data_IF_219097347890
#
_entry.id   IF_219097347890
#
_cell.length_a   1.000
_cell.length_b   1.000
_cell.length_c   1.000
_cell.angle_alpha   90.00
_cell.angle_beta   90.00
_cell.angle_gamma   90.00
#
_symmetry.space_group_name_H-M   'P 1'
#
loop_
_entity.id
_entity.type
_entity.pdbx_description
1 polymer ?
#
# COMPACT_ATOMS: atom_id res chain seq x y z
N UNK A 1 -7.68 11.67 6.07
CA UNK A 1 -7.05 11.14 5.55
C UNK A 1 -6.99 10.64 4.35
N UNK A 2 -6.58 9.99 3.17
CA UNK A 2 -6.77 9.69 1.77
C UNK A 2 -6.74 8.27 1.53
N UNK A 3 -8.09 7.67 1.10
CA UNK A 3 -8.28 6.37 1.38
C UNK A 3 -8.64 5.94 -0.06
N UNK A 4 -7.43 5.01 -1.03
CA UNK A 4 -7.81 4.53 -2.00
C UNK A 4 -7.62 3.04 -1.95
N UNK A 5 -8.71 2.56 -3.04
CA UNK A 5 -8.64 1.27 -3.09
C UNK A 5 -7.50 0.47 -4.58
N UNK A 6 -7.06 -0.16 -4.72
CA UNK A 6 -6.07 -0.39 -6.11
C UNK A 6 -6.42 -2.02 -6.36
N UNK A 7 -6.90 -2.62 -7.26
CA UNK A 7 -7.21 -3.74 -8.32
C UNK A 7 -6.36 -4.54 -8.55
N UNK A 8 -5.13 -5.08 -8.30
CA UNK A 8 -3.67 -5.51 -8.84
C UNK A 8 -4.24 -6.79 -9.80
N UNK A 9 -3.50 -6.96 -11.13
CA UNK A 9 -3.16 -8.38 -11.57
C UNK A 9 -1.98 -8.76 -11.10
N UNK A 10 -2.25 -10.37 -11.05
CA UNK A 10 -1.11 -10.68 -10.67
C UNK A 10 0.09 -10.73 -11.51
N UNK A 11 1.07 -10.53 -10.82
CA UNK A 11 2.53 -10.11 -11.52
C UNK A 11 2.85 -8.50 -11.77
N UNK A 12 1.25 -7.57 -11.67
CA UNK A 12 1.82 -6.00 -11.78
C UNK A 12 2.46 -5.45 -10.66
N UNK A 13 3.06 -4.44 -11.13
CA UNK A 13 3.91 -3.41 -10.54
C UNK A 13 3.20 -2.41 -10.39
N UNK A 14 2.87 -1.90 -8.58
CA UNK A 14 2.18 -0.93 -8.71
C UNK A 14 3.30 0.31 -7.81
N UNK A 15 3.49 1.26 -8.18
CA UNK A 15 4.06 2.50 -7.96
C UNK A 15 2.59 3.81 -7.15
N UNK A 16 2.45 3.79 -5.82
CA UNK A 16 1.23 4.50 -5.31
C UNK A 16 2.66 5.86 -4.65
N UNK A 17 2.28 6.63 -5.10
CA UNK A 17 2.52 8.40 -4.53
C UNK A 17 1.60 9.04 -3.81
N UNK A 18 2.15 9.42 -2.72
CA UNK A 18 1.59 10.12 -1.91
C UNK A 18 0.76 11.39 -2.08
N UNK A 19 -0.64 11.53 -1.94
CA UNK A 19 -1.80 12.25 -2.46
C UNK A 19 -1.36 13.67 -1.70
N UNK A 20 -0.20 13.01 -0.41
CA UNK A 20 -0.48 14.73 0.06
C UNK A 20 1.18 14.61 0.57
N UNK A 21 1.72 15.99 0.57
CA UNK A 21 2.93 16.33 1.03
C UNK A 21 3.17 16.61 2.20
N UNK A 22 1.92 16.79 3.26
CA UNK A 22 1.64 16.21 4.25
C UNK A 22 1.93 14.98 5.22
N UNK A 23 1.83 14.09 4.44
CA UNK A 23 1.33 13.06 4.87
C UNK A 23 2.92 12.23 5.69
N UNK A 24 2.51 11.60 7.10
CA UNK A 24 3.63 10.78 7.59
C UNK A 24 4.26 9.54 6.68
N UNK A 25 2.50 8.90 6.15
CA UNK A 25 3.25 7.99 5.25
C UNK A 25 2.11 7.56 5.05
N UNK A 26 2.04 6.26 4.52
CA UNK A 26 0.89 5.47 3.80
C UNK A 26 0.69 3.79 5.04
N UNK A 27 -0.77 3.66 5.59
CA UNK A 27 -1.12 2.17 5.57
C UNK A 27 -1.57 1.35 4.88
N UNK A 28 -1.27 0.23 4.03
CA UNK A 28 -1.72 -0.86 2.87
C UNK A 28 -2.00 -1.71 3.66
N UNK A 29 -3.83 -2.24 3.46
CA UNK A 29 -4.14 -2.91 4.49
C UNK A 29 -4.28 -4.36 2.68
N UNK A 30 -4.62 -5.31 2.71
CA UNK A 30 -4.52 -6.01 1.93
C UNK A 30 -5.77 -7.18 2.23
N UNK A 31 -6.80 -6.60 1.31
CA UNK A 31 -8.57 -7.30 1.46
C UNK A 31 -8.17 -8.44 0.94
N UNK A 32 -7.82 -8.78 -0.27
CA UNK A 32 -7.80 -10.00 -1.15
C UNK A 32 -6.47 -10.45 -1.59
N UNK A 33 -5.96 -11.21 -1.74
CA UNK A 33 -4.55 -11.88 -2.45
C UNK A 33 -3.12 -11.75 -1.46
N UNK A 34 -2.29 -11.68 -2.06
CA UNK A 34 -1.41 -10.87 -2.09
C UNK A 34 0.02 -10.11 -2.10
N UNK A 35 0.89 -9.42 -1.98
CA UNK A 35 1.58 -8.64 -2.75
C UNK A 35 2.90 -8.68 -1.45
N UNK A 36 4.07 -8.22 -2.05
CA UNK A 36 5.53 -8.19 -1.95
C UNK A 36 5.79 -6.45 -2.10
N UNK A 37 5.83 -5.95 -0.52
CA UNK A 37 6.80 -5.04 -0.75
C UNK A 37 8.45 -4.94 -0.02
N UNK A 38 9.39 -5.06 -0.86
CA UNK A 38 10.76 -5.30 -0.95
C UNK A 38 10.87 -6.36 -0.77
N UNK A 39 11.44 -6.95 0.80
CA UNK A 39 11.03 -8.49 1.45
C UNK A 39 10.06 -8.69 1.88
N UNK A 40 9.06 -8.25 2.03
CA UNK A 40 7.73 -8.85 2.88
C UNK A 40 6.70 -9.28 2.13
N UNK A 41 6.40 -10.01 2.66
CA UNK A 41 5.17 -10.59 1.92
C UNK A 41 3.94 -10.43 2.46
N UNK A 42 2.66 -9.95 2.20
CA UNK A 42 1.78 -9.59 3.06
C UNK A 42 0.63 -10.49 2.04
N UNK A 43 -0.16 -11.08 2.94
CA UNK A 43 -1.40 -11.51 2.47
C UNK A 43 -2.55 -11.43 3.07
N UNK A 44 -3.67 -12.05 2.25
CA UNK A 44 -5.11 -11.38 2.73
C UNK A 44 -5.49 -10.89 4.55
N UNK A 45 -5.87 -10.11 4.66
CA UNK A 45 -5.91 -9.20 5.95
C UNK A 45 -4.62 -8.88 7.00
N UNK A 46 -3.58 -9.07 6.11
CA UNK A 46 -2.34 -8.44 6.57
C UNK A 46 -2.06 -7.09 6.35
N UNK A 47 -1.41 -6.26 7.09
CA UNK A 47 -1.27 -4.86 6.99
C UNK A 47 0.48 -4.27 7.27
N UNK A 48 0.61 -3.16 6.55
CA UNK A 48 1.81 -2.71 7.07
C UNK A 48 1.43 -1.37 7.12
N UNK A 49 2.39 -0.71 7.69
CA UNK A 49 2.59 0.92 7.70
C UNK A 49 4.21 1.49 7.13
N UNK A 50 4.07 2.05 6.11
CA UNK A 50 5.22 2.98 5.56
C UNK A 50 5.15 4.27 5.88
N UNK A 51 6.03 4.31 6.38
CA UNK A 51 6.38 5.60 6.84
C UNK A 51 8.00 6.71 6.33
N UNK A 52 7.92 7.78 6.13
CA UNK A 52 9.36 8.50 5.58
C UNK A 52 9.46 8.22 4.39
N UNK A 53 8.55 8.32 3.84
CA UNK A 53 8.77 7.57 2.04
C UNK A 53 7.54 8.96 1.41
N UNK A 54 7.80 9.28 -0.09
CA UNK A 54 6.93 9.81 -0.85
C UNK A 54 6.22 8.88 -1.37
N UNK A 55 6.97 7.95 -1.65
CA UNK A 55 6.12 6.43 -2.81
C UNK A 55 6.76 5.37 -2.06
N UNK A 56 5.31 4.50 -2.52
CA UNK A 56 5.93 2.90 -2.50
C UNK A 56 5.49 1.92 -3.69
N UNK A 57 6.45 1.30 -3.73
CA UNK A 57 6.36 0.14 -4.30
C UNK A 57 6.53 -0.92 -4.26
N UNK A 58 4.73 -1.69 -4.37
CA UNK A 58 4.98 -3.57 -4.89
C UNK A 58 4.26 -3.87 -5.55
N UNK A 59 4.21 -5.23 -5.90
CA UNK A 59 4.01 -6.42 -6.61
C UNK A 59 3.23 -7.10 -6.50
N UNK A 60 1.96 -7.48 -7.35
CA UNK A 60 0.96 -8.32 -6.79
C UNK A 60 1.32 -9.90 -6.86
N UNK A 61 1.31 -10.59 -6.36
CA UNK A 61 1.65 -12.37 -6.45
C UNK A 61 0.90 -13.08 -6.78
N UNK A 62 -0.77 -12.16 -6.35
CA UNK A 62 -1.66 -13.00 -7.46
C UNK A 62 -2.79 -11.78 -7.70
N UNK A 63 -3.81 -12.20 -8.04
CA UNK A 63 -4.82 -10.91 -8.13
C UNK A 63 -5.59 -10.56 -6.94
N UNK A 64 -4.97 -9.39 -6.69
CA UNK A 64 -5.60 -8.50 -5.34
C UNK A 64 -6.24 -7.39 -5.76
N UNK A 65 -6.46 -7.17 -4.13
CA UNK A 65 -7.11 -5.82 -3.75
C UNK A 65 -6.48 -5.19 -2.46
N UNK A 66 -6.51 -4.41 -2.53
CA UNK A 66 -5.06 -3.50 -1.44
C UNK A 66 -5.75 -1.99 -1.22
N UNK A 67 -6.36 -1.99 0.12
CA UNK A 67 -6.60 -0.59 0.76
C UNK A 67 -5.14 0.02 1.14
N UNK A 68 -4.92 1.54 0.83
CA UNK A 68 -4.41 2.32 1.01
C UNK A 68 -4.78 3.61 1.44
N UNK A 69 -4.56 3.66 2.77
CA UNK A 69 -4.86 5.02 3.66
C UNK A 69 -3.71 5.67 4.19
N UNK A 70 -3.45 6.86 3.60
CA UNK A 70 -2.18 7.64 3.81
C UNK A 70 -2.50 8.81 5.45
N UNK A 71 -1.38 8.48 5.90
CA UNK A 71 -1.49 9.20 7.56
C UNK A 71 -1.16 10.40 7.78
N UNK A 72 -2.21 11.18 8.49
CA UNK A 72 -1.97 12.66 8.12
C UNK A 72 -0.78 12.92 9.38
N UNK A 73 -0.17 14.29 9.19
CA UNK A 73 0.54 14.63 10.07
C UNK A 73 0.06 14.44 11.35
N UNK A 74 0.79 14.08 12.39
CA UNK A 74 0.36 14.27 14.18
C UNK A 74 0.03 15.61 14.60
N UNK A 75 -1.08 15.95 14.89
CA UNK A 75 -1.48 17.60 15.29
C UNK A 75 -1.37 17.34 17.29
#
# INVERSE_FOLDING_TARGET
>A
AWFSIADLDKDSLQLYKMKSKESLGVYIFIIEGSIMIKDIELRRRDGIGVYDTEEVEFKATEKSRVLLIEVPPHQ
#
